data_IF_717952768049
#
_entry.id   IF_717952768049
#
_cell.length_a   1.000
_cell.length_b   1.000
_cell.length_c   1.000
_cell.angle_alpha   90.00
_cell.angle_beta   90.00
_cell.angle_gamma   90.00
#
_symmetry.space_group_name_H-M   'P 1'
#
loop_
_entity.id
_entity.type
_entity.pdbx_description
1 polymer ?
#
# COMPACT_ATOMS: atom_id res chain seq x y z
N UNK A 1 -26.50 -71.45 -17.65
CA UNK A 1 -25.75 -70.88 -19.15
C UNK A 1 -25.40 -69.62 -18.79
N UNK A 2 -23.88 -69.45 -18.93
CA UNK A 2 -22.72 -68.45 -18.29
C UNK A 2 -23.05 -67.45 -19.54
N UNK A 3 -22.61 -66.35 -18.21
CA UNK A 3 -22.70 -64.64 -19.22
C UNK A 3 -21.68 -63.64 -18.71
N UNK A 4 -20.33 -63.70 -18.92
CA UNK A 4 -19.74 -62.77 -19.24
C UNK A 4 -20.14 -61.39 -18.78
N UNK A 5 -19.80 -60.65 -17.72
CA UNK A 5 -17.70 -60.52 -17.63
C UNK A 5 -17.81 -59.08 -17.99
N UNK A 6 -17.61 -58.46 -16.49
CA UNK A 6 -16.57 -57.02 -16.59
C UNK A 6 -17.18 -56.65 -15.08
N UNK A 7 -16.21 -56.50 -14.19
CA UNK A 7 -15.67 -55.37 -13.25
C UNK A 7 -14.84 -54.06 -13.86
N UNK A 8 -14.80 -53.39 -12.78
CA UNK A 8 -15.16 -51.68 -13.01
C UNK A 8 -15.09 -50.46 -13.80
N UNK A 9 -15.70 -49.65 -14.35
CA UNK A 9 -15.15 -48.51 -14.65
C UNK A 9 -15.51 -47.35 -13.80
N UNK A 10 -14.22 -47.31 -12.68
CA UNK A 10 -13.82 -46.44 -12.08
C UNK A 10 -13.64 -45.14 -12.49
N UNK A 11 -14.65 -44.22 -12.08
CA UNK A 11 -14.91 -42.91 -12.76
C UNK A 11 -13.96 -41.89 -11.76
N UNK A 12 -12.76 -42.03 -12.25
CA UNK A 12 -12.28 -40.76 -11.66
C UNK A 12 -12.33 -39.45 -12.48
N UNK A 13 -13.09 -38.62 -11.40
CA UNK A 13 -13.30 -37.44 -11.73
C UNK A 13 -12.29 -37.13 -11.73
N UNK A 14 -11.05 -36.31 -12.42
CA UNK A 14 -10.44 -35.58 -12.34
C UNK A 14 -10.82 -34.27 -11.56
N UNK A 15 -10.46 -34.02 -10.23
CA UNK A 15 -10.41 -32.18 -9.66
C UNK A 15 -9.79 -32.11 -10.28
N UNK A 16 -9.53 -31.29 -11.31
CA UNK A 16 -8.57 -29.76 -11.93
C UNK A 16 -8.81 -29.00 -10.71
N UNK A 17 -8.09 -29.28 -10.02
CA UNK A 17 -7.24 -27.95 -9.11
C UNK A 17 -7.03 -26.62 -10.04
N UNK A 18 -8.08 -26.47 -10.17
CA UNK A 18 -7.62 -24.54 -10.51
C UNK A 18 -7.05 -23.78 -9.58
N UNK A 19 -5.65 -24.15 -9.42
CA UNK A 19 -4.75 -23.45 -8.37
C UNK A 19 -4.96 -21.89 -8.99
N UNK A 20 -6.23 -20.98 -9.00
CA UNK A 20 -5.95 -19.90 -9.37
C UNK A 20 -4.33 -19.46 -8.73
N UNK A 21 -3.26 -18.94 -9.43
CA UNK A 21 -2.26 -18.02 -8.96
C UNK A 21 -2.77 -16.96 -7.92
N UNK A 22 -2.92 -16.79 -6.65
CA UNK A 22 -2.80 -15.70 -5.90
C UNK A 22 -1.88 -14.59 -6.25
N UNK A 23 -2.66 -14.01 -7.17
CA UNK A 23 -1.91 -12.70 -7.80
C UNK A 23 -2.36 -11.71 -6.38
N UNK A 24 -1.39 -11.54 -5.77
CA UNK A 24 -1.63 -10.54 -4.78
C UNK A 24 -2.52 -9.14 -5.48
N UNK A 25 -3.77 -8.70 -4.93
CA UNK A 25 -4.16 -7.78 -5.94
C UNK A 25 -3.78 -6.99 -5.19
N UNK A 26 -2.89 -5.96 -5.87
CA UNK A 26 -2.59 -4.64 -4.99
C UNK A 26 -3.94 -3.74 -4.47
N UNK A 27 -3.93 -3.37 -3.47
CA UNK A 27 -5.10 -2.43 -3.03
C UNK A 27 -5.16 -1.21 -3.84
N UNK A 28 -6.54 -0.50 -3.54
CA UNK A 28 -6.93 0.41 -4.32
C UNK A 28 -6.38 1.89 -3.38
N UNK A 29 -6.02 2.88 -4.24
CA UNK A 29 -5.20 4.01 -3.73
C UNK A 29 -6.23 4.92 -2.56
N UNK A 30 -7.23 4.17 -2.10
CA UNK A 30 -8.48 4.69 -1.31
C UNK A 30 -7.77 3.85 0.32
N UNK A 31 -7.50 2.73 0.28
CA UNK A 31 -7.30 1.96 1.10
C UNK A 31 -6.72 2.46 2.21
N UNK A 32 -6.41 2.24 3.22
CA UNK A 32 -5.48 2.53 4.61
C UNK A 32 -3.88 2.07 4.38
N UNK A 33 -3.17 2.75 4.11
CA UNK A 33 -1.14 2.56 4.04
C UNK A 33 -1.13 2.14 5.54
N UNK A 34 -0.79 1.00 5.97
CA UNK A 34 -0.12 0.76 7.67
C UNK A 34 1.29 0.68 7.06
N UNK A 35 2.14 1.55 8.32
CA UNK A 35 3.58 1.36 8.53
C UNK A 35 3.58 2.02 9.40
N UNK A 36 4.85 2.06 9.56
CA UNK A 36 6.15 2.52 10.69
C UNK A 36 5.66 3.97 10.60
N UNK A 37 5.15 5.35 11.76
CA UNK A 37 5.57 6.32 11.44
C UNK A 37 6.49 7.08 12.01
N UNK A 38 7.12 8.45 11.00
CA UNK A 38 8.05 8.54 11.27
C UNK A 38 8.59 9.63 11.17
N UNK A 39 9.69 10.61 11.71
CA UNK A 39 9.58 11.97 11.43
C UNK A 39 10.72 11.89 10.49
N UNK A 40 10.89 12.35 9.20
CA UNK A 40 12.06 12.51 8.55
C UNK A 40 12.49 13.70 8.48
N UNK A 41 13.99 13.99 7.87
CA UNK A 41 14.00 15.27 7.79
C UNK A 41 15.14 15.21 6.29
N UNK A 42 14.71 16.19 5.50
CA UNK A 42 15.20 16.52 3.95
C UNK A 42 15.86 18.01 4.00
N UNK A 43 16.69 18.63 3.07
CA UNK A 43 17.09 19.64 2.95
C UNK A 43 16.76 20.34 1.25
N UNK A 44 15.83 21.71 0.85
CA UNK A 44 15.15 22.08 0.50
C UNK A 44 16.81 22.29 -0.32
N UNK A 45 16.71 22.78 -1.97
CA UNK A 45 17.99 23.39 -2.51
C UNK A 45 18.70 24.16 -2.42
N UNK A 46 18.05 25.22 -1.35
CA UNK A 46 18.46 26.36 -1.26
C UNK A 46 19.41 26.21 0.33
N UNK A 47 19.01 24.87 0.81
CA UNK A 47 20.20 24.49 1.87
C UNK A 47 18.74 24.44 3.58
N UNK A 48 17.49 25.24 3.07
CA UNK A 48 16.97 24.86 4.88
C UNK A 48 16.77 23.50 5.02
N UNK A 49 16.27 23.18 6.06
CA UNK A 49 15.77 21.48 6.81
C UNK A 49 14.10 21.73 6.41
N UNK A 50 14.00 20.58 5.36
CA UNK A 50 12.29 19.99 5.64
C UNK A 50 12.31 19.14 6.46
N UNK A 51 11.33 18.95 7.84
CA UNK A 51 10.85 18.11 8.52
C UNK A 51 9.14 17.69 8.09
N UNK A 52 9.06 16.39 8.08
CA UNK A 52 7.75 15.74 7.78
C UNK A 52 7.68 14.42 8.30
N UNK A 53 6.43 13.77 8.27
CA UNK A 53 5.93 12.90 8.79
C UNK A 53 6.03 11.91 7.62
N UNK A 54 6.17 10.72 7.83
CA UNK A 54 6.02 9.46 6.77
C UNK A 54 5.45 8.21 7.48
N UNK A 55 5.21 7.20 6.34
CA UNK A 55 4.89 5.88 6.87
C UNK A 55 6.42 5.08 6.17
N UNK A 56 7.17 4.56 6.99
CA UNK A 56 7.87 3.53 6.49
C UNK A 56 6.87 1.93 6.52
N UNK A 57 6.47 1.97 4.86
CA UNK A 57 5.80 0.81 4.63
C UNK A 57 6.68 -0.20 4.10
N UNK A 58 5.53 -1.65 4.29
CA UNK A 58 6.24 -2.78 4.21
C UNK A 58 5.56 -3.43 3.64
N UNK A 59 5.89 -4.28 2.57
CA UNK A 59 4.93 -5.14 1.97
C UNK A 59 3.78 -4.71 1.55
N UNK A 60 3.67 -3.31 0.87
CA UNK A 60 2.29 -2.71 0.80
C UNK A 60 2.28 -2.76 -0.94
N UNK A 61 1.65 -3.12 -1.40
CA UNK A 61 1.60 -3.14 -3.35
C UNK A 61 -0.23 -2.19 -3.33
N UNK A 62 0.24 -0.94 -4.22
CA UNK A 62 -0.96 -0.42 -4.11
C UNK A 62 -1.39 0.21 -5.52
N UNK A 63 -2.39 -0.30 -6.28
CA UNK A 63 -2.94 0.34 -7.28
C UNK A 63 -3.12 1.66 -7.63
N UNK A 64 -2.70 2.68 -8.19
CA UNK A 64 -3.01 4.33 -8.08
C UNK A 64 -2.66 4.98 -9.83
N UNK A 65 -3.70 6.18 -9.90
CA UNK A 65 -3.01 6.97 -11.04
C UNK A 65 -2.02 7.88 -11.44
N UNK A 66 -1.09 7.15 -11.90
CA UNK A 66 -0.26 8.01 -11.86
C UNK A 66 -0.15 9.60 -12.99
N UNK A 67 0.71 10.50 -12.60
CA UNK A 67 0.49 11.71 -13.14
C UNK A 67 -0.09 11.53 -14.82
N UNK A 68 0.61 10.54 -15.50
CA UNK A 68 -0.38 10.69 -17.36
C UNK A 68 -1.26 10.73 -17.17
N UNK A 69 -1.84 9.73 -16.22
CA UNK A 69 -3.57 9.50 -16.20
C UNK A 69 -3.75 8.03 -16.12
N UNK A 70 -2.23 6.95 -16.26
CA UNK A 70 -2.28 5.86 -16.32
C UNK A 70 -2.56 5.37 -14.94
N UNK A 71 -3.01 4.27 -14.81
CA UNK A 71 -2.62 3.60 -13.42
C UNK A 71 -1.88 2.27 -13.74
N UNK A 72 -0.96 2.63 -12.15
CA UNK A 72 -0.17 1.63 -12.20
C UNK A 72 0.48 1.23 -10.87
N UNK A 73 0.64 -0.03 -10.61
CA UNK A 73 1.13 -0.83 -9.49
C UNK A 73 2.38 -0.28 -8.86
N UNK A 74 1.98 0.27 -7.50
CA UNK A 74 3.50 0.55 -7.03
C UNK A 74 3.75 0.28 -5.50
N UNK A 75 4.93 -0.24 -5.41
CA UNK A 75 5.33 -0.87 -3.69
C UNK A 75 6.09 0.00 -3.07
N UNK A 76 5.27 1.25 -2.75
CA UNK A 76 5.62 2.19 -1.99
C UNK A 76 6.49 1.93 -0.51
N UNK A 77 8.16 2.13 -0.57
CA UNK A 77 8.53 2.28 0.91
C UNK A 77 8.38 3.35 1.59
N UNK A 78 8.37 4.24 1.60
CA UNK A 78 8.16 5.85 1.78
C UNK A 78 7.01 6.29 1.46
N UNK A 79 5.83 6.36 1.93
CA UNK A 79 5.02 7.13 1.75
C UNK A 79 4.87 8.58 3.26
N UNK A 80 5.09 9.72 2.48
CA UNK A 80 5.06 11.33 2.65
C UNK A 80 3.86 11.52 3.50
N UNK A 81 3.29 11.88 4.44
CA UNK A 81 2.16 12.68 5.10
C UNK A 81 1.85 13.72 5.20
N UNK A 82 1.02 14.39 4.04
CA UNK A 82 0.87 16.01 3.99
C UNK A 82 -0.78 16.03 5.05
N UNK A 83 -0.46 16.41 5.90
CA UNK A 83 -1.47 16.79 6.97
C UNK A 83 -2.66 18.52 6.09
N UNK A 84 -3.77 18.25 5.86
CA UNK A 84 -5.02 19.41 5.46
C UNK A 84 -4.45 20.17 6.83
N UNK A 85 -4.77 21.78 6.73
CA UNK A 85 -4.62 23.00 8.02
C UNK A 85 -5.09 22.60 8.83
N UNK A 86 -4.62 22.29 10.26
CA UNK A 86 -5.48 22.57 11.41
C UNK A 86 -5.86 20.47 11.37
N UNK A 87 -5.59 19.87 10.61
CA UNK A 87 -6.26 18.09 10.94
C UNK A 87 -4.79 17.72 11.33
N UNK A 88 -3.52 18.18 11.16
CA UNK A 88 -2.29 17.21 11.72
C UNK A 88 -2.86 17.08 13.15
N UNK A 89 -2.57 15.87 13.77
CA UNK A 89 -3.00 15.55 15.30
C UNK A 89 -1.40 16.15 16.03
N UNK A 90 -2.00 16.96 17.00
CA UNK A 90 -0.85 17.74 17.90
C UNK A 90 -0.25 17.24 18.68
N UNK A 91 -0.08 15.91 18.37
CA UNK A 91 0.65 14.96 19.35
C UNK A 91 1.16 13.38 18.35
N UNK A 92 1.03 13.90 17.25
CA UNK A 92 2.14 13.14 16.80
C UNK A 92 3.16 12.19 17.08
N UNK A 93 3.79 13.12 17.42
CA UNK A 93 5.22 12.84 18.02
C UNK A 93 5.12 11.58 19.31
N UNK A 94 4.01 11.46 19.61
CA UNK A 94 3.95 10.12 20.77
C UNK A 94 3.41 8.99 19.95
N UNK A 95 3.44 9.22 18.76
CA UNK A 95 3.20 7.88 17.51
C UNK A 95 4.18 7.74 16.71
N UNK A 96 5.34 8.40 17.01
CA UNK A 96 6.57 8.12 16.48
C UNK A 96 7.12 6.31 16.77
N UNK A 97 7.75 6.48 15.81
CA UNK A 97 7.79 4.87 15.82
C UNK A 97 7.13 3.71 16.00
N UNK A 98 5.72 3.78 15.93
CA UNK A 98 4.33 2.94 16.33
C UNK A 98 3.96 2.82 15.05
N UNK A 99 3.82 1.75 15.04
CA UNK A 99 2.95 1.00 13.34
C UNK A 99 1.99 1.82 13.38
N UNK A 100 0.84 2.68 12.20
CA UNK A 100 -0.05 3.35 12.39
C UNK A 100 -0.75 3.03 10.87
N UNK A 101 -2.03 2.96 10.25
CA UNK A 101 -2.53 3.01 9.32
C UNK A 101 -2.67 4.12 9.14
N UNK A 102 -3.06 5.06 7.63
CA UNK A 102 -2.97 6.59 7.43
C UNK A 102 -4.00 5.89 5.89
N UNK A 103 -5.05 7.43 5.95
CA UNK A 103 -5.67 7.41 4.45
C UNK A 103 -5.75 8.88 4.16
N UNK A 104 -5.51 8.69 2.78
CA UNK A 104 -5.82 10.19 2.26
C UNK A 104 -5.77 9.99 0.83
N UNK A 105 -5.22 11.45 0.04
CA UNK A 105 -5.28 11.11 -1.79
C UNK A 105 -3.81 10.65 -1.90
N UNK A 106 -3.44 9.92 -2.65
CA UNK A 106 -2.25 9.39 -3.36
C UNK A 106 -1.56 10.05 -4.34
N UNK A 107 -0.26 10.69 -4.39
CA UNK A 107 0.40 11.42 -5.71
C UNK A 107 1.77 10.55 -5.46
N UNK A 108 2.28 10.49 -6.97
CA UNK A 108 3.81 10.23 -7.11
C UNK A 108 4.55 11.59 -6.76
N UNK A 109 5.51 11.36 -6.14
CA UNK A 109 6.69 12.36 -5.66
C UNK A 109 7.02 12.85 -7.49
N UNK A 110 7.11 14.23 -7.50
CA UNK A 110 7.80 14.86 -8.90
C UNK A 110 8.92 15.69 -8.53
N UNK A 111 9.16 16.00 -7.35
CA UNK A 111 10.18 16.67 -6.86
C UNK A 111 10.95 16.45 -5.81
N UNK A 112 12.30 16.16 -5.66
CA UNK A 112 13.74 16.03 -5.23
C UNK A 112 13.78 16.30 -3.55
N UNK A 113 12.41 17.25 -3.20
CA UNK A 113 12.12 17.29 -1.68
C UNK A 113 11.19 17.15 -1.03
N UNK A 114 10.13 15.95 -2.09
CA UNK A 114 9.41 14.99 -1.22
C UNK A 114 10.28 14.17 -0.27
N UNK A 115 9.67 13.84 0.56
CA UNK A 115 9.51 12.80 1.75
C UNK A 115 9.53 11.29 1.30
N UNK A 116 9.37 11.23 0.22
CA UNK A 116 8.36 9.60 0.26
C UNK A 116 8.29 9.75 -1.42
N UNK A 117 8.14 8.27 -2.13
CA UNK A 117 7.93 7.70 -3.00
C UNK A 117 6.67 8.17 -3.63
N UNK A 118 5.68 8.43 -2.86
CA UNK A 118 4.25 8.72 -3.02
C UNK A 118 4.23 10.05 -1.28
N UNK A 119 3.21 10.89 -2.12
CA UNK A 119 2.64 11.92 -1.47
C UNK A 119 1.51 11.70 -1.11
N UNK A 120 1.01 11.54 0.38
CA UNK A 120 -0.58 11.46 0.84
C UNK A 120 -0.82 12.58 1.28
N UNK A 121 -1.88 13.52 0.66
CA UNK A 121 -2.83 13.86 1.04
C UNK A 121 -4.04 14.36 1.76
N UNK A 122 -4.18 15.42 2.77
CA UNK A 122 -5.33 15.31 3.35
C UNK A 122 -5.14 14.00 4.37
N UNK A 123 -3.67 13.70 4.74
CA UNK A 123 -3.42 12.30 5.67
C UNK A 123 -4.54 12.26 6.97
N UNK A 124 -5.17 11.57 7.00
CA UNK A 124 -6.12 10.75 8.72
C UNK A 124 -5.25 9.35 8.79
N UNK A 125 -4.82 9.14 10.25
CA UNK A 125 -3.85 8.72 10.69
C UNK A 125 -5.34 7.67 11.68
N UNK A 126 -5.53 6.56 10.81
CA UNK A 126 -6.64 5.74 11.05
C UNK A 126 -6.00 4.74 12.59
N UNK A 127 -6.63 5.53 14.31
CA UNK A 127 -6.29 5.08 14.87
C UNK A 127 -7.73 4.13 15.57
N UNK A 128 -7.06 2.77 15.56
CA UNK A 128 -8.23 1.93 16.41
C UNK A 128 -8.31 1.85 17.70
#
# INVERSE_FOLDING_TARGET
>A
MLGDGWIPRCLTVALALCATPAFAICQSADAPISGRLVQIEARHPTGEPIKGWALLASDVCISMETMDGEIADMEPRIVHLVFADGKQPRNLWKLAEDEVAARGTLMESHTVWHLGEILMFDAEIAID
#
